data_IF_306151289667
#
_entry.id   IF_306151289667
#
_cell.length_a   1.000
_cell.length_b   1.000
_cell.length_c   1.000
_cell.angle_alpha   90.00
_cell.angle_beta   90.00
_cell.angle_gamma   90.00
#
_symmetry.space_group_name_H-M   'P 1'
#
loop_
_entity.id
_entity.type
_entity.pdbx_description
1 polymer ?
#
# COMPACT_ATOMS: atom_id res chain seq x y z
N UNK A 1 -33.13 26.63 -8.07
CA UNK A 1 -32.48 27.31 -8.61
C UNK A 1 -31.45 26.15 -9.05
N UNK A 2 -30.85 26.21 -10.19
CA UNK A 2 -30.27 24.53 -10.43
C UNK A 2 -28.74 25.59 -10.43
N UNK A 3 -28.43 24.55 -9.37
CA UNK A 3 -27.05 24.81 -8.99
C UNK A 3 -25.46 24.37 -10.11
N UNK A 4 -24.82 25.42 -11.02
CA UNK A 4 -24.52 24.33 -11.75
C UNK A 4 -23.19 24.16 -11.80
N UNK A 5 -22.80 22.64 -11.81
CA UNK A 5 -21.77 22.11 -11.40
C UNK A 5 -20.30 22.62 -12.43
N UNK A 6 -19.42 23.23 -11.55
CA UNK A 6 -18.98 23.36 -12.89
C UNK A 6 -17.36 22.36 -12.38
N UNK A 7 -17.20 21.59 -13.68
CA UNK A 7 -16.28 20.63 -13.62
C UNK A 7 -15.19 21.35 -13.34
N UNK A 8 -14.12 21.55 -12.63
CA UNK A 8 -13.08 21.99 -12.75
C UNK A 8 -12.06 20.82 -13.03
N UNK A 9 -11.07 21.23 -14.25
CA UNK A 9 -10.58 20.40 -14.86
C UNK A 9 -8.76 20.66 -13.60
N UNK A 10 -8.99 19.72 -12.72
CA UNK A 10 -7.91 19.76 -11.68
C UNK A 10 -6.84 19.23 -12.34
N UNK A 11 -5.61 19.86 -12.85
CA UNK A 11 -4.18 19.22 -12.91
C UNK A 11 -4.12 18.19 -11.64
N UNK A 12 -4.23 17.35 -11.61
CA UNK A 12 -3.88 16.64 -10.02
C UNK A 12 -2.19 16.13 -10.22
N UNK A 13 -1.82 16.78 -9.06
CA UNK A 13 -0.51 16.85 -8.53
C UNK A 13 0.22 15.41 -8.73
N UNK A 14 1.15 15.14 -9.99
CA UNK A 14 1.69 13.68 -10.24
C UNK A 14 2.87 13.67 -8.28
N UNK A 15 1.73 12.95 -7.63
CA UNK A 15 2.81 12.38 -6.55
C UNK A 15 2.79 10.97 -6.17
N UNK A 16 4.13 10.31 -6.65
CA UNK A 16 4.32 9.05 -6.22
C UNK A 16 5.65 9.46 -4.68
N UNK A 17 4.45 9.00 -4.23
CA UNK A 17 5.12 8.74 -2.39
C UNK A 17 5.17 7.12 -2.47
N UNK A 18 6.52 6.80 -1.54
CA UNK A 18 6.28 5.05 -2.16
C UNK A 18 6.93 4.52 -0.72
N UNK A 19 6.80 3.57 -0.65
CA UNK A 19 6.80 2.70 0.59
C UNK A 19 8.86 1.99 0.68
N UNK A 20 9.69 2.81 0.94
CA UNK A 20 11.02 2.40 0.65
C UNK A 20 11.59 2.19 2.07
N UNK A 21 12.27 0.98 2.08
CA UNK A 21 12.67 0.70 3.22
C UNK A 21 14.27 1.23 3.53
N UNK A 22 14.41 2.13 5.14
CA UNK A 22 16.20 2.52 5.00
C UNK A 22 16.53 1.47 4.81
N UNK A 23 18.26 1.67 4.38
CA UNK A 23 19.09 0.73 4.29
C UNK A 23 19.95 0.08 5.55
N UNK A 24 18.73 -1.14 6.30
CA UNK A 24 19.33 -1.13 7.02
C UNK A 24 19.35 -3.03 6.93
N UNK A 25 19.77 -3.85 6.40
CA UNK A 25 20.00 -5.11 5.61
C UNK A 25 21.18 -5.26 5.02
N UNK A 26 22.24 -5.07 5.15
CA UNK A 26 23.36 -5.25 3.82
C UNK A 26 23.86 -6.78 4.03
N UNK A 27 23.79 -7.56 3.23
CA UNK A 27 25.39 -8.34 2.96
C UNK A 27 24.85 -9.84 2.43
N UNK A 28 24.80 -10.04 1.48
CA UNK A 28 25.79 -11.51 1.19
C UNK A 28 25.23 -12.85 0.62
N UNK A 29 25.31 -13.23 -0.76
CA UNK A 29 25.81 -14.78 -1.30
C UNK A 29 24.91 -14.91 -2.41
N UNK A 30 25.71 -14.27 -3.74
CA UNK A 30 25.31 -15.03 -4.49
C UNK A 30 25.94 -16.75 -5.05
N UNK A 31 25.22 -17.51 -5.29
CA UNK A 31 24.78 -18.53 -5.82
C UNK A 31 23.89 -19.75 -6.43
N UNK A 32 24.15 -20.27 -7.37
CA UNK A 32 23.58 -20.04 -8.63
C UNK A 32 21.55 -20.87 -8.65
N UNK A 33 21.07 -20.26 -9.30
CA UNK A 33 19.89 -20.80 -9.23
C UNK A 33 19.93 -22.39 -9.93
N UNK A 34 19.86 -23.48 -9.08
CA UNK A 34 19.09 -24.60 -9.53
C UNK A 34 17.60 -24.24 -9.12
N UNK A 35 17.25 -25.12 -9.29
CA UNK A 35 15.45 -25.19 -9.70
C UNK A 35 15.62 -26.26 -8.12
N UNK A 36 14.92 -25.16 -7.06
CA UNK A 36 14.69 -25.56 -6.34
C UNK A 36 13.06 -25.64 -5.69
N UNK A 37 12.62 -27.04 -5.92
CA UNK A 37 11.07 -26.98 -5.68
C UNK A 37 10.28 -26.29 -4.67
N UNK A 38 11.21 -26.16 -3.32
CA UNK A 38 10.41 -25.15 -2.55
C UNK A 38 10.53 -23.70 -2.49
N UNK A 39 11.42 -22.99 -3.49
CA UNK A 39 11.28 -22.09 -4.02
C UNK A 39 10.52 -21.68 -5.22
N UNK A 40 10.01 -22.49 -5.88
CA UNK A 40 8.86 -22.45 -7.15
C UNK A 40 7.58 -22.20 -5.94
N UNK A 41 7.20 -23.69 -5.35
CA UNK A 41 6.11 -23.24 -4.49
C UNK A 41 6.08 -22.22 -3.74
N UNK A 42 7.12 -21.62 -2.95
CA UNK A 42 7.10 -20.22 -2.18
C UNK A 42 6.48 -18.80 -3.13
N UNK A 43 6.99 -18.81 -4.83
CA UNK A 43 6.79 -17.81 -6.19
C UNK A 43 5.50 -17.62 -6.04
N UNK A 44 4.72 -19.63 -6.04
CA UNK A 44 3.36 -19.75 -6.16
C UNK A 44 2.18 -18.63 -5.40
N UNK A 45 2.50 -19.12 -4.39
CA UNK A 45 2.12 -19.18 -2.86
C UNK A 45 2.19 -17.12 -2.94
N UNK A 46 3.30 -16.73 -2.99
CA UNK A 46 3.53 -14.89 -3.32
C UNK A 46 2.53 -13.97 -4.11
N UNK A 47 2.51 -15.16 -5.39
CA UNK A 47 1.98 -14.39 -6.93
C UNK A 47 0.16 -14.57 -6.13
N UNK A 48 -0.23 -15.76 -5.89
CA UNK A 48 -1.51 -15.45 -5.27
C UNK A 48 -2.11 -14.64 -4.46
N UNK A 49 -1.20 -14.50 -3.15
CA UNK A 49 -1.46 -13.45 -1.87
C UNK A 49 -1.64 -12.17 -2.79
N UNK A 50 -0.27 -11.67 -3.83
CA UNK A 50 -0.87 -10.87 -3.93
C UNK A 50 -1.83 -10.19 -5.21
N UNK A 51 -2.71 -11.06 -5.86
CA UNK A 51 -3.71 -11.51 -6.55
C UNK A 51 -4.89 -11.49 -5.27
N UNK A 52 -4.67 -12.02 -4.22
CA UNK A 52 -5.72 -12.32 -3.07
C UNK A 52 -6.08 -10.74 -2.48
N UNK A 53 -4.58 -10.25 -2.22
CA UNK A 53 -4.55 -8.67 -1.49
C UNK A 53 -5.32 -7.71 -2.61
N UNK A 54 -5.04 -7.82 -3.68
CA UNK A 54 -5.40 -6.77 -4.59
C UNK A 54 -7.18 -7.22 -4.71
N UNK A 55 -7.54 -8.31 -4.94
CA UNK A 55 -9.15 -8.99 -4.84
C UNK A 55 -10.01 -8.49 -3.76
N UNK A 56 -9.54 -8.68 -2.74
CA UNK A 56 -10.01 -7.71 -1.49
C UNK A 56 -9.87 -6.38 -1.21
N UNK A 57 -9.19 -6.14 -1.67
CA UNK A 57 -8.79 -4.56 -1.39
C UNK A 57 -10.50 -4.06 -2.21
N UNK A 58 -10.20 -4.21 -3.72
CA UNK A 58 -11.25 -4.15 -4.53
C UNK A 58 -12.91 -4.28 -4.01
N UNK A 59 -12.99 -5.53 -3.40
CA UNK A 59 -13.81 -5.93 -2.97
C UNK A 59 -14.43 -5.38 -1.63
N UNK A 60 -13.34 -4.59 -1.00
CA UNK A 60 -13.59 -3.92 0.35
C UNK A 60 -14.48 -2.45 -0.16
N UNK A 61 -13.58 -1.98 -0.87
CA UNK A 61 -13.68 -0.50 -1.32
C UNK A 61 -14.84 -0.09 -2.15
N UNK A 62 -15.43 -1.36 -3.05
CA UNK A 62 -16.66 -0.97 -3.94
C UNK A 62 -17.87 -1.15 -2.90
N UNK A 63 -17.81 -2.02 -1.53
CA UNK A 63 -18.92 -1.74 -1.10
C UNK A 63 -18.85 -0.83 -0.32
N UNK A 64 -17.33 -0.28 0.32
CA UNK A 64 -17.61 1.49 0.97
C UNK A 64 -18.09 2.48 0.00
N UNK A 65 -17.83 2.32 -1.30
CA UNK A 65 -18.18 3.30 -2.53
C UNK A 65 -20.03 2.82 -2.36
N UNK A 66 -20.54 1.68 -2.80
CA UNK A 66 -21.75 1.12 -2.92
C UNK A 66 -22.75 2.06 -1.71
N UNK A 67 -22.35 2.39 -0.69
CA UNK A 67 -22.71 2.13 0.45
C UNK A 67 -22.77 3.42 0.48
N UNK A 68 -22.08 4.61 -0.10
CA UNK A 68 -21.93 6.08 0.35
C UNK A 68 -22.05 6.45 -1.24
N UNK A 69 -23.16 5.53 -2.11
CA UNK A 69 -23.89 6.02 -3.43
C UNK A 69 -22.64 6.26 -4.80
N UNK A 70 -21.75 6.56 -4.38
CA UNK A 70 -20.81 6.81 -5.29
C UNK A 70 -20.57 4.97 -6.35
N UNK A 71 -20.01 5.39 -7.53
CA UNK A 71 -19.25 4.18 -8.45
C UNK A 71 -17.98 4.17 -8.35
N UNK A 72 -17.44 2.80 -7.58
CA UNK A 72 -16.40 2.38 -7.22
C UNK A 72 -15.48 2.38 -8.96
N UNK A 73 -14.52 2.71 -8.59
CA UNK A 73 -13.78 2.40 -10.03
C UNK A 73 -11.79 1.74 -9.57
N UNK A 74 -11.97 0.27 -9.86
CA UNK A 74 -10.73 -0.11 -9.22
C UNK A 74 -9.54 0.50 -9.92
N UNK A 75 -8.20 0.08 -8.89
CA UNK A 75 -6.96 0.68 -9.44
C UNK A 75 -6.89 0.01 -10.83
N UNK A 76 -6.24 0.60 -12.58
CA UNK A 76 -6.41 0.36 -13.43
C UNK A 76 -5.33 -0.95 -13.85
N UNK A 77 -4.25 -0.93 -13.21
CA UNK A 77 -3.10 -1.98 -13.32
C UNK A 77 -2.36 -2.18 -11.75
N UNK A 78 -1.67 -3.26 -11.80
CA UNK A 78 -0.44 -3.87 -11.04
C UNK A 78 0.45 -4.30 -11.48
N UNK A 79 1.44 -3.76 -11.68
CA UNK A 79 2.85 -3.77 -12.41
C UNK A 79 3.90 -4.21 -11.32
N UNK A 80 4.48 -5.74 -11.25
CA UNK A 80 5.34 -5.98 -10.85
C UNK A 80 7.02 -5.24 -11.60
N UNK A 81 7.86 -4.85 -11.10
CA UNK A 81 9.18 -4.35 -11.53
C UNK A 81 10.20 -5.03 -10.78
N UNK A 82 11.57 -5.05 -11.54
CA UNK A 82 12.52 -5.40 -11.01
C UNK A 82 13.69 -4.72 -10.92
N UNK A 83 14.06 -3.63 -11.64
CA UNK A 83 14.86 -3.00 -11.81
C UNK A 83 14.85 -1.52 -11.53
N UNK A 84 15.91 -0.84 -10.57
CA UNK A 84 15.52 0.70 -10.65
C UNK A 84 15.22 1.27 -11.72
N UNK A 85 14.04 1.96 -11.86
CA UNK A 85 13.74 2.85 -12.97
C UNK A 85 13.47 2.14 -14.27
N UNK A 86 12.84 0.70 -13.98
CA UNK A 86 12.06 0.19 -14.93
C UNK A 86 10.76 0.33 -15.18
N UNK A 87 9.94 0.83 -14.40
CA UNK A 87 9.06 1.43 -14.17
C UNK A 87 9.34 3.48 -14.20
N UNK A 88 8.17 3.53 -14.09
CA UNK A 88 8.02 4.94 -14.23
C UNK A 88 6.70 5.81 -13.82
N UNK A 89 6.36 6.95 -13.15
CA UNK A 89 5.51 7.36 -12.54
C UNK A 89 5.85 9.05 -13.45
N UNK A 90 4.78 8.75 -14.60
CA UNK A 90 5.02 9.81 -15.19
C UNK A 90 5.94 10.18 -16.48
N UNK A 91 6.95 10.87 -15.44
CA UNK A 91 8.21 10.95 -16.03
C UNK A 91 9.41 10.92 -14.78
N UNK A 92 9.03 10.34 -13.77
CA UNK A 92 9.81 10.26 -12.48
C UNK A 92 9.95 8.78 -12.53
N UNK A 93 10.91 8.14 -12.52
CA UNK A 93 11.63 6.50 -12.88
C UNK A 93 11.21 6.19 -10.93
N UNK A 94 10.68 5.49 -11.14
CA UNK A 94 10.50 4.30 -9.84
C UNK A 94 11.77 3.61 -9.31
N UNK A 95 12.44 4.14 -7.58
CA UNK A 95 13.68 3.54 -7.27
C UNK A 95 13.30 1.95 -7.19
N UNK A 96 14.23 1.07 -7.31
CA UNK A 96 14.25 -0.60 -6.54
C UNK A 96 14.03 -0.06 -5.31
N UNK A 97 13.43 -1.36 -4.47
CA UNK A 97 13.17 -1.70 -3.51
C UNK A 97 11.76 -0.50 -2.39
N UNK A 98 10.65 -0.67 -3.51
CA UNK A 98 9.53 0.04 -3.50
C UNK A 98 8.12 -0.54 -3.68
N UNK A 99 6.94 0.04 -3.12
CA UNK A 99 5.76 0.50 -3.70
C UNK A 99 5.18 1.85 -3.86
N UNK A 100 4.73 2.02 -4.96
CA UNK A 100 3.76 3.02 -5.08
C UNK A 100 2.51 3.12 -5.86
N UNK A 101 1.67 3.65 -5.55
CA UNK A 101 0.59 3.93 -6.25
C UNK A 101 1.07 5.25 -7.08
N UNK A 102 0.86 5.41 -8.74
CA UNK A 102 1.19 6.06 -9.48
C UNK A 102 -0.48 7.22 -10.10
N UNK A 103 -0.64 8.45 -9.67
CA UNK A 103 -1.84 8.34 -9.83
C UNK A 103 -2.05 9.43 -11.52
N UNK A 104 -0.88 9.37 -12.21
CA UNK A 104 -0.47 9.86 -13.18
C UNK A 104 -1.26 8.64 -14.53
N UNK A 105 -0.66 7.62 -13.94
CA UNK A 105 -1.43 6.39 -14.57
C UNK A 105 -2.20 5.30 -13.94
N UNK A 106 -2.55 5.28 -12.74
CA UNK A 106 -3.44 4.63 -12.05
C UNK A 106 -2.97 3.59 -12.24
N UNK A 107 -2.28 3.30 -11.59
CA UNK A 107 -1.08 1.68 -11.32
C UNK A 107 -0.87 1.91 -10.35
N UNK A 108 -0.78 0.46 -9.56
CA UNK A 108 0.19 0.62 -8.58
C UNK A 108 1.90 -0.28 -8.87
N UNK A 109 2.83 0.12 -8.77
CA UNK A 109 4.12 -0.30 -8.80
C UNK A 109 4.73 -1.26 -8.01
N UNK A 110 5.15 -2.21 -7.70
CA UNK A 110 5.90 -2.27 -6.68
C UNK A 110 7.35 -3.74 -6.88
N UNK A 111 8.58 -3.60 -6.27
CA UNK A 111 9.69 -3.92 -6.84
C UNK A 111 9.25 -5.50 -6.33
N UNK A 112 9.23 -6.53 -6.96
CA UNK A 112 9.03 -7.87 -6.97
C UNK A 112 10.11 -8.77 -6.30
N UNK A 113 11.04 -8.55 -6.22
CA UNK A 113 11.98 -9.70 -5.66
C UNK A 113 12.25 -9.18 -4.03
N UNK A 114 12.16 -7.26 -4.33
CA UNK A 114 11.58 -6.56 -2.51
C UNK A 114 10.99 -7.81 -2.02
N UNK A 115 9.54 -7.67 -2.51
CA UNK A 115 8.35 -7.65 -1.72
C UNK A 115 8.19 -9.70 -1.70
N UNK A 116 8.91 -10.21 -2.18
CA UNK A 116 9.16 -11.40 -2.03
C UNK A 116 10.13 -12.23 -1.19
N UNK A 117 11.50 -11.10 -1.36
CA UNK A 117 12.07 -10.98 0.01
C UNK A 117 11.54 -10.38 1.39
N UNK A 118 10.78 -9.61 1.48
CA UNK A 118 9.76 -9.29 2.57
C UNK A 118 8.77 -10.22 3.12
N UNK A 119 8.14 -11.11 1.85
CA UNK A 119 7.41 -12.09 2.20
C UNK A 119 7.91 -13.42 2.70
N UNK A 120 9.27 -13.95 2.15
CA UNK A 120 9.83 -14.81 3.17
C UNK A 120 10.50 -14.68 4.63
N UNK A 121 10.78 -13.37 4.44
CA UNK A 121 11.44 -12.91 5.94
C UNK A 121 10.34 -12.65 6.76
N UNK A 122 9.27 -11.79 6.46
CA UNK A 122 8.24 -11.39 7.69
C UNK A 122 7.12 -11.99 7.41
N UNK A 123 6.52 -12.93 6.20
CA UNK A 123 5.26 -12.94 6.50
C UNK A 123 4.82 -13.00 5.11
N UNK A 124 3.54 -13.46 5.09
CA UNK A 124 2.35 -13.89 3.91
C UNK A 124 1.50 -12.25 4.34
N UNK A 125 0.84 -12.17 5.72
CA UNK A 125 0.24 -10.87 5.58
C UNK A 125 0.59 -9.38 5.57
N UNK A 126 2.22 -9.35 5.31
CA UNK A 126 2.45 -8.38 4.61
C UNK A 126 2.05 -7.63 3.30
N UNK A 127 2.24 -8.44 2.58
CA UNK A 127 1.84 -8.43 1.18
C UNK A 127 0.34 -7.94 1.48
N UNK A 128 -0.49 -8.48 1.86
CA UNK A 128 -1.52 -7.65 1.97
C UNK A 128 -1.71 -6.33 3.01
N UNK A 129 -0.92 -6.10 3.91
CA UNK A 129 -0.73 -4.66 4.12
C UNK A 129 0.20 -3.68 2.84
N UNK A 130 1.28 -4.08 2.19
CA UNK A 130 1.89 -3.23 1.30
C UNK A 130 1.12 -2.76 0.20
N UNK A 131 0.02 -3.72 -0.24
CA UNK A 131 -0.70 -3.61 -1.67
C UNK A 131 -1.87 -2.86 -0.97
N UNK A 132 -2.72 -3.04 -0.12
CA UNK A 132 -3.63 -2.00 0.72
C UNK A 132 -3.33 -0.66 0.81
N UNK A 133 -1.94 -0.35 1.43
CA UNK A 133 -1.48 1.34 1.72
C UNK A 133 -1.34 1.68 -0.03
N UNK A 134 -0.68 1.73 -0.74
CA UNK A 134 -0.54 1.34 -2.10
C UNK A 134 -2.60 1.93 -2.65
N UNK A 135 -2.99 0.91 -2.62
CA UNK A 135 -4.54 1.09 -2.99
C UNK A 135 -5.22 2.01 -2.02
N UNK A 136 -4.81 2.41 -0.49
CA UNK A 136 -5.70 3.33 -0.35
C UNK A 136 -5.18 4.53 -0.68
N UNK A 137 -3.68 4.65 -1.15
CA UNK A 137 -3.62 6.07 -2.25
C UNK A 137 -4.54 6.13 -3.47
N UNK A 138 -5.22 5.36 -4.35
CA UNK A 138 -6.13 5.15 -5.56
C UNK A 138 -7.67 5.83 -5.11
N UNK A 139 -7.81 5.29 -3.60
CA UNK A 139 -8.73 5.78 -2.64
C UNK A 139 -8.93 7.25 -2.65
N UNK A 140 -7.79 7.20 -1.52
CA UNK A 140 -7.43 9.06 -1.47
C UNK A 140 -8.01 9.84 -2.71
N UNK A 141 -7.36 9.73 -3.93
CA UNK A 141 -7.72 9.72 -5.53
C UNK A 141 -8.73 10.02 -5.81
N UNK A 142 -9.42 8.56 -5.40
CA UNK A 142 -11.15 8.97 -5.79
C UNK A 142 -11.98 9.59 -5.14
N UNK A 143 -11.59 9.65 -3.84
CA UNK A 143 -12.70 10.47 -2.68
C UNK A 143 -11.82 12.49 -3.14
N UNK A 144 -10.95 12.68 -4.01
CA UNK A 144 -10.55 13.81 -4.18
C UNK A 144 -9.97 14.51 -2.55
N UNK A 145 -9.38 13.59 -2.22
CA UNK A 145 -8.82 13.90 -0.65
C UNK A 145 -7.55 15.15 -0.98
N UNK A 146 -7.41 15.57 -0.35
CA UNK A 146 -5.97 16.69 -0.12
C UNK A 146 -5.44 17.10 1.13
N UNK A 147 -4.31 17.26 1.14
CA UNK A 147 -2.99 17.19 2.39
C UNK A 147 -1.91 18.12 2.07
N UNK A 148 -1.53 19.10 3.36
CA UNK A 148 -1.05 19.66 3.27
C UNK A 148 0.85 18.90 3.43
N UNK A 149 0.63 18.66 3.38
CA UNK A 149 2.03 17.44 3.90
C UNK A 149 2.16 15.99 3.69
N UNK A 150 2.92 15.85 3.01
CA UNK A 150 3.17 13.78 2.29
C UNK A 150 2.55 12.85 3.83
N UNK A 151 3.25 13.11 5.17
CA UNK A 151 2.91 12.46 6.36
C UNK A 151 1.31 12.46 6.16
N UNK A 152 0.61 13.42 6.01
CA UNK A 152 -0.61 13.37 6.49
C UNK A 152 -1.66 12.22 5.58
N UNK A 153 -1.59 12.30 4.21
CA UNK A 153 -1.82 11.28 3.07
C UNK A 153 -1.07 10.32 3.68
N UNK A 154 0.04 9.55 3.64
CA UNK A 154 0.66 8.57 4.16
C UNK A 154 0.39 7.95 5.56
N UNK A 155 0.05 8.18 6.97
CA UNK A 155 -0.71 7.76 7.90
C UNK A 155 -2.07 7.80 7.49
N UNK A 156 -2.51 8.75 7.02
CA UNK A 156 -4.13 8.45 6.30
C UNK A 156 -4.20 6.89 5.54
N UNK A 157 -3.35 6.77 4.50
CA UNK A 157 -3.27 5.51 3.85
C UNK A 157 -2.56 4.26 4.53
N UNK A 158 -2.03 4.26 5.22
CA UNK A 158 -2.19 3.83 6.90
C UNK A 158 -3.39 2.89 7.43
N UNK A 159 -3.96 4.51 8.25
CA UNK A 159 -5.52 3.78 8.72
C UNK A 159 -6.62 3.70 8.01
N UNK A 160 -6.42 3.47 6.71
CA UNK A 160 -7.18 2.96 5.04
C UNK A 160 -6.87 1.90 5.26
N UNK A 161 -5.70 0.93 5.00
CA UNK A 161 -5.08 0.05 4.76
C UNK A 161 -5.58 -0.98 6.06
N UNK A 162 -5.37 -0.30 6.71
CA UNK A 162 -6.18 -1.20 8.65
C UNK A 162 -7.49 -1.52 8.15
N UNK A 163 -8.56 -0.41 8.20
CA UNK A 163 -9.57 -0.49 7.70
C UNK A 163 -10.22 -1.43 6.85
N UNK A 164 -9.55 -1.66 5.45
CA UNK A 164 -9.97 -2.30 4.98
C UNK A 164 -9.31 -4.14 4.93
N UNK A 165 -8.64 -4.13 6.00
CA UNK A 165 -8.02 -5.49 6.57
C UNK A 165 -8.97 -6.23 7.33
N UNK A 166 -9.07 -5.17 8.58
CA UNK A 166 -10.45 -5.39 9.44
C UNK A 166 -11.76 -5.67 9.47
N UNK A 167 -12.11 -4.66 8.06
CA UNK A 167 -12.94 -5.04 7.71
C UNK A 167 -13.40 -6.25 6.66
N UNK A 168 -12.34 -6.84 5.95
CA UNK A 168 -12.38 -7.65 5.30
C UNK A 168 -12.20 -8.89 6.19
N UNK A 169 -11.94 -9.26 7.25
CA UNK A 169 -11.55 -10.34 7.87
C UNK A 169 -12.87 -10.45 8.79
N UNK A 170 -13.66 -9.35 9.01
CA UNK A 170 -15.29 -9.19 10.00
C UNK A 170 -16.30 -9.88 8.43
N UNK A 171 -16.00 -9.23 7.36
CA UNK A 171 -16.91 -9.96 6.21
C UNK A 171 -16.38 -11.27 6.11
N UNK A 172 -15.88 -11.93 6.34
CA UNK A 172 -15.31 -13.20 6.12
C UNK A 172 -14.77 -13.44 4.86
N UNK A 173 -13.91 -12.47 4.24
CA UNK A 173 -13.33 -12.32 3.14
C UNK A 173 -11.60 -13.06 3.06
N UNK A 174 -10.78 -12.51 4.70
CA UNK A 174 -9.68 -13.28 5.09
C UNK A 174 -9.79 -13.71 6.21
N UNK A 175 -8.92 -14.71 6.51
CA UNK A 175 -8.72 -14.90 7.95
C UNK A 175 -7.23 -14.67 8.25
N UNK A 176 -7.47 -14.52 9.76
CA UNK A 176 -6.35 -14.73 10.64
C UNK A 176 -5.59 -15.68 11.17
N UNK A 177 -5.09 -15.43 10.45
CA UNK A 177 -3.68 -16.57 11.23
C UNK A 177 -2.73 -16.63 11.94
N UNK A 178 -2.13 -17.53 13.12
CA UNK A 178 -1.40 -17.57 13.85
C UNK A 178 0.18 -17.07 13.57
N UNK A 179 0.11 -16.24 13.11
CA UNK A 179 1.67 -15.17 12.79
C UNK A 179 1.06 -13.73 12.73
N UNK A 180 0.08 -13.54 11.74
CA UNK A 180 -0.11 -12.84 10.91
C UNK A 180 0.12 -11.30 11.82
N UNK A 181 -0.64 -10.85 13.05
CA UNK A 181 -0.59 -9.65 13.71
C UNK A 181 1.21 -9.25 14.28
N UNK A 182 1.70 -10.04 14.46
CA UNK A 182 3.04 -9.81 14.18
C UNK A 182 3.97 -9.86 13.14
N UNK A 183 3.78 -10.55 11.80
CA UNK A 183 4.01 -10.13 10.85
C UNK A 183 3.67 -8.65 10.14
N UNK A 184 2.58 -7.94 10.20
CA UNK A 184 1.96 -6.79 10.16
C UNK A 184 2.92 -5.92 11.33
N UNK A 185 3.09 -5.90 12.55
CA UNK A 185 3.85 -5.17 13.21
C UNK A 185 5.13 -5.36 13.19
N UNK A 186 5.91 -6.36 12.38
CA UNK A 186 7.35 -6.02 11.73
C UNK A 186 7.50 -5.57 10.98
N UNK A 187 6.14 -5.59 9.67
CA UNK A 187 6.05 -5.06 8.77
C UNK A 187 6.33 -3.30 8.66
N UNK A 188 5.55 -2.75 9.51
CA UNK A 188 5.05 -1.19 10.26
C UNK A 188 6.22 -0.75 10.59
N UNK A 189 6.86 -1.61 11.43
CA UNK A 189 8.14 -1.20 12.19
C UNK A 189 9.63 -1.42 10.90
N UNK A 190 9.32 -1.95 9.75
CA UNK A 190 10.86 -2.11 8.26
C UNK A 190 10.41 -0.83 7.95
N UNK A 191 9.30 -0.47 7.89
CA UNK A 191 8.62 0.79 6.47
C UNK A 191 8.90 2.00 7.15
N UNK A 192 8.89 2.32 8.58
CA UNK A 192 8.90 3.67 9.05
C UNK A 192 9.63 4.39 9.19
N UNK A 193 9.84 5.49 8.95
CA UNK A 193 11.03 6.71 8.75
C UNK A 193 11.76 6.57 9.87
N UNK A 194 12.92 7.55 9.91
CA UNK A 194 13.79 7.40 11.09
C UNK A 194 13.12 8.80 11.46
N UNK A 195 13.24 8.48 13.48
CA UNK A 195 12.79 9.37 14.00
C UNK A 195 13.20 11.04 14.12
N UNK A 196 14.23 11.03 13.50
CA UNK A 196 15.18 12.21 12.75
C UNK A 196 14.10 13.22 11.85
N UNK A 197 13.52 12.31 10.92
CA UNK A 197 12.93 13.02 9.78
C UNK A 197 12.08 13.52 10.01
N UNK A 198 11.89 15.11 9.99
CA UNK A 198 11.05 16.43 9.99
C UNK A 198 9.98 15.81 9.36
N UNK A 199 8.58 15.80 9.91
CA UNK A 199 7.43 15.70 9.45
C UNK A 199 7.10 16.29 8.32
N UNK A 200 7.62 17.71 8.70
CA UNK A 200 7.16 18.32 7.00
C UNK A 200 8.04 18.19 5.61
N UNK A 201 8.73 17.31 5.70
CA UNK A 201 9.72 17.16 4.69
C UNK A 201 8.72 16.60 3.37
N UNK A 202 9.23 16.68 2.29
CA UNK A 202 8.43 16.15 1.00
C UNK A 202 8.02 14.94 0.82
N UNK A 203 9.15 14.34 1.69
CA UNK A 203 8.53 12.56 1.35
C UNK A 203 8.68 11.93 2.78
N UNK A 204 8.21 12.39 4.03
CA UNK A 204 7.60 11.72 5.11
C UNK A 204 6.84 11.01 5.07
N UNK A 205 6.84 9.79 5.41
CA UNK A 205 5.72 8.79 5.69
C UNK A 205 5.35 8.56 7.10
N UNK A 206 6.33 8.97 8.35
CA UNK A 206 6.14 8.84 9.84
C UNK A 206 6.52 8.17 10.22
N UNK A 207 7.23 7.71 11.51
CA UNK A 207 7.67 6.77 12.09
C UNK A 207 7.15 6.11 12.26
N UNK A 208 7.78 4.34 12.76
CA UNK A 208 7.27 3.31 12.78
C UNK A 208 6.14 3.02 13.51
N UNK A 209 6.13 4.14 14.89
CA UNK A 209 5.02 4.06 15.95
C UNK A 209 4.10 4.98 15.24
N UNK A 210 4.11 6.00 14.26
CA UNK A 210 3.03 6.51 13.75
C UNK A 210 1.94 5.83 12.57
N UNK A 211 2.66 5.46 12.32
CA UNK A 211 2.78 4.62 10.60
C UNK A 211 1.64 3.07 11.97
N UNK A 212 2.24 2.60 12.49
CA UNK A 212 1.90 1.86 13.78
C UNK A 212 0.45 1.98 14.45
N UNK A 213 0.13 2.64 15.06
CA UNK A 213 -0.92 3.44 15.32
C UNK A 213 -1.80 3.57 14.59
N UNK A 214 -1.66 4.40 13.44
CA UNK A 214 -2.64 4.80 12.26
C UNK A 214 -3.29 3.44 11.89
N UNK A 215 -2.53 2.55 11.48
CA UNK A 215 -2.71 1.02 10.76
C UNK A 215 -3.84 0.71 11.81
N UNK A 216 -3.53 0.13 13.40
CA UNK A 216 -3.93 -0.47 14.22
C UNK A 216 -5.40 0.43 14.49
N UNK A 217 -5.63 1.61 14.57
CA UNK A 217 -6.49 2.25 14.66
C UNK A 217 -7.86 2.17 13.74
N UNK A 218 -7.58 2.38 12.15
CA UNK A 218 -8.38 1.26 11.06
C UNK A 218 -8.49 0.26 11.73
N UNK A 219 -7.76 -0.48 11.59
CA UNK A 219 -8.28 -1.80 12.15
C UNK A 219 -8.81 -2.39 12.97
N UNK A 220 -9.11 -1.68 13.62
CA UNK A 220 -9.78 -1.86 14.35
C UNK A 220 -10.94 -1.04 15.05
N UNK A 221 -11.27 -0.08 14.67
CA UNK A 221 -12.37 0.99 14.18
C UNK A 221 -13.10 1.31 13.06
N UNK A 222 -12.26 0.72 11.91
CA UNK A 222 -13.23 1.19 10.32
C UNK A 222 -12.67 2.46 10.16
N UNK A 223 -13.33 2.52 9.20
CA UNK A 223 -12.65 3.60 8.09
C UNK A 223 -13.32 4.95 8.58
N UNK A 224 -14.14 5.16 9.57
CA UNK A 224 -14.58 6.25 10.33
C UNK A 224 -13.23 6.82 11.11
N UNK A 225 -13.53 6.32 11.70
CA UNK A 225 -11.26 6.93 12.45
C UNK A 225 -10.59 7.25 11.15
N UNK A 226 -10.68 7.32 10.12
CA UNK A 226 -9.44 7.43 8.75
C UNK A 226 -9.57 8.82 8.28
N UNK A 227 -10.40 9.64 8.87
CA UNK A 227 -10.73 11.38 8.45
C UNK A 227 -11.29 11.47 6.68
N UNK A 228 -11.77 10.46 6.30
CA UNK A 228 -12.06 10.75 5.08
C UNK A 228 -13.26 11.73 4.04
N UNK A 229 -13.62 12.20 5.34
CA UNK A 229 -15.16 13.03 5.21
C UNK A 229 -14.48 14.69 5.05
#
# INVERSE_FOLDING_TARGET
MRRRVVAALIAGAVLAVGCAVGDGVGGGGTTGAADNPGRASNEDEFATDIESAVTVAEQYWNDVFRQSGLAFEPVREIVPYREDGEVACARQPIPARNAVYCSAGDFIAYDIEWAFGAFGQIGDAFVYYLLGHEYAHGVQVRFGLQYEYTIEQELQADCMAGAYLGGSIQAGRLQIEDGDMEELRTGLLAVGDDPSQPWFAPNAHGTAEQRTNAFFSGYERGLDVCDIS
#
